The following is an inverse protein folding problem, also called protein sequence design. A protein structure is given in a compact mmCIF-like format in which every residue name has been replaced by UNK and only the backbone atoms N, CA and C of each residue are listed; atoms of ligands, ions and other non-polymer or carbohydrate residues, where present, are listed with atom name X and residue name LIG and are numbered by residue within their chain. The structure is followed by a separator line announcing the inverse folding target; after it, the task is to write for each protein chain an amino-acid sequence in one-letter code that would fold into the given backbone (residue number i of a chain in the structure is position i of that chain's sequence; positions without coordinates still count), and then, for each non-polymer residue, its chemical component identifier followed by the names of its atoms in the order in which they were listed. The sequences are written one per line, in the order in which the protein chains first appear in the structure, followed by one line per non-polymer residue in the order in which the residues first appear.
data_IF_212437057593
#
_entry.id   IF_212437057593
#
_cell.length_a   1.000
_cell.length_b   1.000
_cell.length_c   1.000
_cell.angle_alpha   90.00
_cell.angle_beta   90.00
_cell.angle_gamma   90.00
#
_symmetry.space_group_name_H-M   'P 1'
#
loop_
_entity.id
_entity.type
_entity.pdbx_description
1 polymer ?
#
# COMPACT_ATOMS: atom_id res chain seq x y z
N UNK A 1 27.66 1.68 -2.52
CA UNK A 1 27.22 1.19 -1.63
C UNK A 1 26.07 2.23 -1.30
N UNK A 2 24.72 1.97 -2.12
CA UNK A 2 23.83 3.27 -1.84
C UNK A 2 23.31 3.26 -0.42
N UNK A 3 23.24 4.29 0.42
CA UNK A 3 23.10 5.17 1.87
C UNK A 3 21.78 4.45 1.68
N UNK A 4 20.50 3.79 2.25
CA UNK A 4 19.59 3.21 2.55
C UNK A 4 19.21 4.01 3.16
N UNK A 5 18.28 5.13 3.04
CA UNK A 5 17.86 6.09 3.73
C UNK A 5 16.06 5.61 4.17
N UNK A 6 15.80 5.29 5.25
CA UNK A 6 14.84 4.80 5.54
C UNK A 6 14.24 6.23 6.23
N UNK A 7 12.80 6.14 5.68
CA UNK A 7 11.47 7.34 6.06
C UNK A 7 10.55 6.93 6.98
N UNK A 8 10.13 7.71 7.82
CA UNK A 8 8.80 7.04 8.63
C UNK A 8 8.06 7.83 7.97
N UNK A 9 6.62 6.76 7.40
CA UNK A 9 5.62 7.51 6.47
C UNK A 9 4.44 6.93 7.33
N UNK A 10 2.62 7.76 6.99
CA UNK A 10 1.73 7.33 7.93
C UNK A 10 0.78 6.88 6.26
N UNK A 11 0.25 6.03 6.48
CA UNK A 11 -0.77 5.24 5.54
C UNK A 11 -1.67 4.65 6.74
N UNK A 12 -2.83 4.78 5.78
CA UNK A 12 -4.19 4.03 6.11
C UNK A 12 -4.27 2.32 6.10
N UNK A 13 -4.37 1.56 6.94
CA UNK A 13 -4.92 0.20 6.89
C UNK A 13 -6.15 -0.23 6.05
N UNK A 14 -5.78 -0.83 4.77
CA UNK A 14 -6.92 -1.25 3.73
C UNK A 14 -7.19 -2.57 3.69
N UNK A 15 -6.33 -3.44 4.02
CA UNK A 15 -6.67 -4.90 3.99
C UNK A 15 -5.97 -5.55 4.62
N UNK A 16 -6.14 -6.67 5.59
CA UNK A 16 -5.56 -7.35 6.64
C UNK A 16 -4.85 -8.55 6.76
N UNK A 17 -4.46 -9.81 7.17
CA UNK A 17 -4.36 -10.83 7.31
C UNK A 17 -5.51 -11.91 6.65
N UNK A 18 -5.66 -12.73 6.14
CA UNK A 18 -6.56 -13.63 5.97
C UNK A 18 -7.72 -13.39 4.63
N UNK A 19 -7.66 -11.77 4.65
CA UNK A 19 -8.18 -10.72 3.38
C UNK A 19 -7.60 -11.16 2.04
N UNK A 20 -8.89 -11.19 1.15
CA UNK A 20 -8.15 -11.61 -0.14
C UNK A 20 -8.15 -9.79 -0.83
N UNK A 21 -6.57 -9.64 -1.10
CA UNK A 21 -6.09 -8.32 -1.79
C UNK A 21 -5.84 -8.90 -2.80
N UNK A 22 -6.43 -8.04 -4.03
CA UNK A 22 -6.21 -8.40 -5.18
C UNK A 22 -5.94 -7.08 -6.40
N UNK A 23 -5.43 -7.00 -7.66
CA UNK A 23 -5.60 -6.29 -8.66
C UNK A 23 -5.93 -6.71 -10.07
N UNK A 24 -7.00 -6.02 -10.63
CA UNK A 24 -7.47 -5.86 -12.25
C UNK A 24 -6.71 -4.56 -12.53
N UNK A 25 -5.72 -5.16 -13.44
CA UNK A 25 -5.16 -4.05 -14.29
C UNK A 25 -4.31 -3.00 -13.29
N UNK A 26 -5.05 -1.94 -12.74
CA UNK A 26 -4.29 -0.76 -12.06
C UNK A 26 -5.41 -0.73 -10.84
N UNK A 27 -6.84 -1.07 -10.76
CA UNK A 27 -7.11 -1.20 -9.55
C UNK A 27 -7.08 -2.52 -8.87
N UNK A 28 -6.92 -1.75 -7.09
CA UNK A 28 -7.35 -2.95 -6.45
C UNK A 28 -8.23 -2.95 -5.59
N UNK A 29 -8.47 -4.09 -4.74
CA UNK A 29 -9.60 -4.85 -4.33
C UNK A 29 -9.19 -5.41 -3.19
N UNK A 30 -10.03 -5.37 -2.11
CA UNK A 30 -9.58 -6.39 -0.66
C UNK A 30 -11.00 -6.79 -0.55
N UNK A 31 -11.20 -8.21 -0.46
CA UNK A 31 -12.45 -9.04 -0.70
C UNK A 31 -13.69 -8.64 -1.37
N UNK A 32 -13.31 -7.90 -2.65
CA UNK A 32 -14.15 -7.47 -3.70
C UNK A 32 -14.18 -5.76 -3.26
N UNK A 33 -13.92 -5.18 -2.13
CA UNK A 33 -13.92 -3.74 -1.99
C UNK A 33 -12.84 -3.27 -2.62
N UNK A 34 -13.45 -2.08 -3.61
CA UNK A 34 -12.51 -1.04 -4.09
C UNK A 34 -11.87 -0.25 -3.28
N UNK A 35 -10.47 -0.15 -3.69
CA UNK A 35 -9.31 0.48 -2.72
C UNK A 35 -8.99 1.39 -3.62
N UNK A 36 -8.53 1.54 -4.61
CA UNK A 36 -7.87 3.02 -5.85
C UNK A 36 -6.86 2.25 -6.76
N UNK A 37 -6.73 3.46 -7.63
CA UNK A 37 -6.06 2.96 -8.74
C UNK A 37 -4.73 3.25 -8.91
N UNK A 38 -3.71 2.74 -9.40
CA UNK A 38 -2.55 3.00 -9.28
C UNK A 38 -2.21 3.38 -10.92
N UNK A 39 -1.21 4.77 -10.15
CA UNK A 39 -0.48 5.84 -11.49
C UNK A 39 0.87 5.05 -12.23
N UNK A 40 0.76 5.40 -13.30
CA UNK A 40 1.66 4.32 -14.41
C UNK A 40 2.88 5.98 -14.20
N UNK A 41 2.54 6.62 -13.80
CA UNK A 41 3.99 7.81 -13.51
C UNK A 41 3.95 8.30 -12.41
N UNK A 42 5.15 8.30 -11.86
CA UNK A 42 4.98 9.62 -10.34
C UNK A 42 4.92 11.51 -10.48
N UNK A 43 4.80 12.37 -9.81
CA UNK A 43 4.66 13.99 -10.31
C UNK A 43 5.81 14.18 -11.29
N UNK A 44 6.69 13.71 -11.23
CA UNK A 44 7.93 14.28 -12.03
C UNK A 44 8.11 13.58 -13.32
N UNK A 45 6.85 12.95 -13.51
CA UNK A 45 6.76 11.99 -15.12
C UNK A 45 7.35 10.46 -14.69
N UNK A 46 8.72 10.24 -13.71
CA UNK A 46 9.10 9.21 -13.81
C UNK A 46 8.29 7.87 -13.84
N UNK A 47 7.93 6.86 -14.76
CA UNK A 47 7.35 5.46 -14.95
C UNK A 47 7.58 5.10 -12.98
N UNK A 48 6.18 4.18 -12.90
CA UNK A 48 6.23 3.48 -11.61
C UNK A 48 5.41 2.46 -11.91
N UNK A 49 6.37 1.45 -11.56
CA UNK A 49 6.19 -0.19 -11.34
C UNK A 49 4.86 -0.21 -10.43
N UNK A 50 3.63 -0.59 -10.78
CA UNK A 50 2.94 -1.42 -9.91
C UNK A 50 2.84 -2.55 -9.11
N UNK A 51 2.44 -2.43 -7.69
CA UNK A 51 2.89 -3.79 -7.02
C UNK A 51 1.69 -5.13 -7.48
N UNK A 52 2.10 -6.00 -8.23
CA UNK A 52 1.01 -7.03 -8.55
C UNK A 52 0.85 -7.96 -7.73
N UNK A 53 -0.59 -8.61 -7.43
CA UNK A 53 -1.40 -9.50 -6.49
C UNK A 53 -2.21 -10.18 -6.29
N UNK A 54 -1.92 -11.30 -6.02
CA UNK A 54 -3.79 -11.89 -6.26
C UNK A 54 -3.42 -13.00 -5.15
N UNK A 55 -4.09 -12.82 -3.46
CA UNK A 55 -4.26 -13.95 -2.83
C UNK A 55 -4.59 -13.15 -1.54
N UNK A 56 -4.71 -14.19 -0.85
CA UNK A 56 -4.85 -14.54 0.38
C UNK A 56 -3.64 -13.58 1.26
N UNK A 57 -3.90 -12.64 2.18
CA UNK A 57 -2.83 -11.82 3.06
C UNK A 57 -2.56 -12.36 3.70
N UNK A 58 -0.67 -13.14 3.91
CA UNK A 58 -0.05 -14.05 5.12
C UNK A 58 -0.11 -13.37 6.16
N UNK A 59 0.06 -13.98 7.48
CA UNK A 59 0.31 -13.74 8.45
C UNK A 59 1.27 -12.63 9.09
N UNK A 60 1.10 -11.44 10.19
CA UNK A 60 1.92 -10.32 10.00
C UNK A 60 1.87 -9.45 9.25
N UNK A 61 1.53 -8.94 8.19
CA UNK A 61 0.96 -8.81 6.92
C UNK A 61 0.05 -7.84 6.42
N UNK A 62 0.07 -6.24 6.20
CA UNK A 62 -1.04 -5.71 5.67
C UNK A 62 -0.91 -5.20 4.18
N UNK A 63 -1.99 -4.38 3.59
CA UNK A 63 -1.79 -2.91 2.59
C UNK A 63 -2.18 -1.99 3.57
N UNK A 64 -1.38 -0.74 2.88
CA UNK A 64 -1.77 0.46 3.19
C UNK A 64 -2.24 1.35 2.46
N UNK A 65 -2.66 2.44 2.08
CA UNK A 65 -2.90 3.24 1.10
C UNK A 65 -3.12 5.01 1.75
N UNK A 66 -2.36 5.71 1.17
CA UNK A 66 -3.18 7.01 1.65
C UNK A 66 -4.20 7.64 0.87
N UNK A 67 -4.86 8.79 1.22
CA UNK A 67 -5.79 9.25 0.78
C UNK A 67 -5.82 10.10 -0.88
N UNK A 68 -4.43 10.22 -0.95
CA UNK A 68 -4.38 11.12 -1.73
C UNK A 68 -4.17 10.35 -3.22
N UNK A 69 -4.33 10.36 -4.07
CA UNK A 69 -3.73 9.88 -5.40
C UNK A 69 -2.34 9.79 -5.86
N UNK A 70 -1.69 10.45 -5.48
CA UNK A 70 -0.23 10.85 -5.80
C UNK A 70 0.68 10.01 -4.26
N UNK A 71 0.00 9.63 -3.36
CA UNK A 71 0.60 9.22 -2.43
C UNK A 71 1.53 7.89 -2.84
N UNK A 72 2.82 7.37 -2.20
CA UNK A 72 3.28 6.90 -2.79
C UNK A 72 3.15 5.17 -1.38
N UNK A 73 2.39 3.91 -1.44
CA UNK A 73 1.95 3.10 -0.86
C UNK A 73 2.14 2.03 -1.58
N UNK A 74 1.08 0.76 -0.45
CA UNK A 74 1.06 -0.57 -1.23
C UNK A 74 0.87 -0.62 -2.55
N UNK A 75 0.24 0.10 -3.44
CA UNK A 75 -0.14 0.06 -4.75
C UNK A 75 1.57 -0.19 -5.06
N UNK A 76 2.90 0.51 -4.60
CA UNK A 76 3.87 0.11 -5.42
C UNK A 76 4.95 -0.20 -4.52
N UNK A 77 5.13 -0.64 -3.32
CA UNK A 77 6.19 -1.29 -2.38
C UNK A 77 5.08 -2.56 -2.16
N UNK A 78 3.71 -2.66 -2.13
CA UNK A 78 3.12 -4.15 -1.71
C UNK A 78 2.96 -4.46 -0.52
N UNK A 79 3.04 -5.31 0.41
CA UNK A 79 2.51 -5.95 1.39
C UNK A 79 3.53 -5.26 2.54
N UNK A 80 2.95 -4.77 3.46
CA UNK A 80 3.73 -4.34 4.85
C UNK A 80 3.94 -4.99 5.62
N UNK A 81 5.01 -5.06 6.64
CA UNK A 81 5.12 -6.07 7.99
C UNK A 81 5.04 -5.37 9.13
N UNK A 82 3.71 -5.81 9.53
CA UNK A 82 3.10 -5.77 11.10
C UNK A 82 4.42 -4.88 11.96
N UNK A 83 5.46 -5.62 12.01
CA UNK A 83 6.65 -5.28 13.18
C UNK A 83 7.46 -4.24 12.68
N UNK A 84 7.18 -3.92 11.75
CA UNK A 84 7.73 -2.75 10.61
C UNK A 84 6.82 -1.04 11.15
N UNK A 85 5.76 -1.51 12.08
CA UNK A 85 4.78 -0.47 12.52
C UNK A 85 5.76 0.75 13.62
N UNK A 86 5.68 1.66 13.58
CA UNK A 86 6.33 2.11 14.90
C UNK A 86 5.29 2.97 15.68
N UNK A 87 3.82 3.21 15.00
CA UNK A 87 3.10 4.13 15.50
C UNK A 87 1.60 3.88 15.35
N UNK A 88 0.54 4.01 16.06
CA UNK A 88 -0.67 4.13 15.25
C UNK A 88 -1.09 5.44 15.80
N UNK A 89 -1.57 6.12 14.65
CA UNK A 89 -2.22 7.66 14.50
C UNK A 89 -3.40 7.05 15.11
N UNK A 90 -3.97 8.33 16.20
CA UNK A 90 -5.55 8.68 16.42
C UNK A 90 -5.91 9.78 15.65
N UNK A 91 -7.08 9.72 15.06
CA UNK A 91 -8.47 10.95 14.84
C UNK A 91 -8.11 11.99 16.12
N UNK A 92 -8.28 13.36 15.81
CA UNK A 92 -8.21 14.24 16.89
C UNK A 92 -9.59 14.66 16.80
N UNK A 93 -10.75 13.88 15.97
CA UNK A 93 -12.18 13.99 16.01
C UNK A 93 -12.96 12.92 15.90
#
# INVERSE_FOLDING_TARGET
MANDKTFNIIKRVVCVEGERFYNIDRDYYCDGIYLGTAKTRSLTGKPLEQFKYDGIIPHGYFVAFGSDKNSFDSRYFGLVKECEVKAIAKPIF
#
